data_IF_614648544718
#
_entry.id   IF_614648544718
#
_cell.length_a   1.000
_cell.length_b   1.000
_cell.length_c   1.000
_cell.angle_alpha   90.00
_cell.angle_beta   90.00
_cell.angle_gamma   90.00
#
_symmetry.space_group_name_H-M   'P 1'
#
loop_
_entity.id
_entity.type
_entity.pdbx_description
1 polymer ?
#
# COMPACT_ATOMS: atom_id res chain seq x y z
N UNK A 1 -13.11 -10.80 3.72
CA UNK A 1 -13.41 -9.05 3.18
C UNK A 1 -12.82 -8.54 4.44
N UNK A 2 -12.22 -7.67 4.99
CA UNK A 2 -11.64 -6.46 5.55
C UNK A 2 -10.61 -6.03 4.68
N UNK A 3 -10.25 -4.90 4.73
CA UNK A 3 -9.04 -4.00 4.10
C UNK A 3 -8.35 -4.19 4.93
N UNK A 4 -7.63 -5.34 5.09
CA UNK A 4 -6.61 -5.43 5.81
C UNK A 4 -5.00 -4.94 5.53
N UNK A 5 -5.13 -4.78 4.33
CA UNK A 5 -3.86 -4.31 3.79
C UNK A 5 -3.58 -2.64 3.38
N UNK A 6 -4.69 -2.55 3.55
CA UNK A 6 -4.76 -0.58 3.49
C UNK A 6 -4.92 -0.11 5.03
N UNK A 7 -5.54 -0.63 6.06
CA UNK A 7 -5.67 -0.87 7.76
C UNK A 7 -4.02 -0.80 8.19
N UNK A 8 -3.23 -1.75 7.99
CA UNK A 8 -1.93 -1.94 8.08
C UNK A 8 -1.01 -1.09 7.60
N UNK A 9 -1.11 -1.05 6.42
CA UNK A 9 -0.80 0.28 5.73
C UNK A 9 -0.17 1.70 6.31
N UNK A 10 -1.95 2.01 6.65
CA UNK A 10 -2.37 3.02 7.35
C UNK A 10 -1.43 3.62 8.72
N UNK A 11 -1.51 2.36 9.51
CA UNK A 11 -0.63 2.24 10.45
C UNK A 11 0.72 2.63 10.31
N UNK A 12 1.73 1.84 9.64
CA UNK A 12 3.12 1.79 9.16
C UNK A 12 2.92 3.24 8.76
N UNK A 13 2.39 3.89 8.11
CA UNK A 13 2.64 5.04 7.79
C UNK A 13 2.58 6.14 8.59
N UNK A 14 1.45 6.00 9.28
CA UNK A 14 1.16 7.28 10.71
C UNK A 14 2.92 6.86 11.53
N UNK A 15 2.82 5.56 11.83
CA UNK A 15 4.36 5.64 12.53
C UNK A 15 5.87 5.90 12.04
N UNK A 16 5.81 5.96 10.51
CA UNK A 16 6.42 6.41 9.83
C UNK A 16 6.96 7.96 9.70
N UNK A 17 5.70 8.41 9.49
CA UNK A 17 5.86 9.74 8.69
C UNK A 17 6.40 10.64 7.96
N UNK A 18 7.50 10.07 7.17
CA UNK A 18 8.32 10.08 6.17
C UNK A 18 9.41 8.99 6.45
N UNK A 19 9.31 8.69 4.69
CA UNK A 19 9.92 7.75 3.99
C UNK A 19 9.44 6.64 2.79
N UNK A 20 9.83 5.58 2.71
CA UNK A 20 9.20 4.37 1.82
C UNK A 20 8.71 3.16 2.63
N UNK A 21 7.62 2.83 2.23
CA UNK A 21 6.58 1.63 2.35
C UNK A 21 7.07 0.50 1.38
N UNK A 22 6.99 -0.58 1.66
CA UNK A 22 6.98 -1.90 1.24
C UNK A 22 6.05 -2.70 1.13
N UNK A 23 4.53 -2.93 0.64
CA UNK A 23 3.28 -3.74 0.85
C UNK A 23 3.42 -4.76 -0.05
N UNK A 24 3.71 -5.73 0.57
CA UNK A 24 3.31 -7.44 -0.09
C UNK A 24 1.63 -7.68 0.48
N UNK A 25 0.82 -7.96 -0.76
CA UNK A 25 -0.70 -7.96 -0.89
C UNK A 25 -0.87 -9.28 -1.64
N UNK A 26 -1.45 -10.42 -1.48
CA UNK A 26 -2.34 -10.99 -2.05
C UNK A 26 -3.23 -11.06 -2.45
N UNK A 27 -4.46 -10.18 -1.97
CA UNK A 27 -5.83 -9.84 -1.49
C UNK A 27 -5.96 -9.17 -2.79
N UNK A 28 -7.01 -9.31 -4.00
CA UNK A 28 -6.95 -8.65 -5.14
C UNK A 28 -7.73 -7.36 -5.11
N UNK A 29 -8.06 -7.00 -3.80
CA UNK A 29 -8.57 -5.46 -3.50
C UNK A 29 -7.49 -4.55 -3.29
N UNK A 30 -6.17 -5.01 -3.05
CA UNK A 30 -5.64 -4.07 -2.86
C UNK A 30 -4.89 -3.54 -4.38
N UNK A 31 -5.33 -3.86 -5.45
CA UNK A 31 -5.21 -3.16 -6.45
C UNK A 31 -5.91 -1.96 -6.85
N UNK A 32 -7.18 -1.72 -6.27
CA UNK A 32 -7.51 -0.58 -6.56
C UNK A 32 -7.56 -0.20 -5.24
N UNK A 33 -7.60 -0.58 -3.66
CA UNK A 33 -7.30 0.13 -2.58
C UNK A 33 -5.96 1.04 -2.54
N UNK A 34 -5.03 0.38 -2.68
CA UNK A 34 -3.98 0.69 -2.64
C UNK A 34 -3.71 2.48 -3.08
N UNK A 35 -4.00 2.05 -4.89
CA UNK A 35 -3.74 3.52 -5.34
C UNK A 35 -5.13 4.42 -4.61
N UNK A 36 -6.06 4.23 -4.46
CA UNK A 36 -7.06 5.11 -3.93
C UNK A 36 -6.81 5.82 -2.76
N UNK A 37 -5.75 4.83 -1.47
CA UNK A 37 -5.69 5.35 -0.32
C UNK A 37 -4.42 6.50 -0.33
N UNK A 38 -3.35 6.18 -1.48
CA UNK A 38 -2.26 6.72 -1.88
C UNK A 38 -3.05 8.06 -2.14
N UNK A 39 -3.83 8.01 -3.21
CA UNK A 39 -4.47 9.71 -3.27
C UNK A 39 -5.51 10.45 -2.12
N UNK A 40 -6.27 9.22 -1.69
CA UNK A 40 -6.69 10.43 -0.25
C UNK A 40 -5.82 10.95 0.63
N UNK A 41 -4.44 10.51 1.00
CA UNK A 41 -3.47 10.78 1.80
C UNK A 41 -2.52 11.56 1.57
N UNK A 42 -3.07 11.82 -0.21
CA UNK A 42 -1.33 12.57 -0.75
C UNK A 42 -0.26 12.29 -0.60
N UNK A 43 0.22 10.57 -0.73
CA UNK A 43 1.11 10.02 -0.55
C UNK A 43 1.13 9.24 -2.13
N UNK A 44 2.76 9.15 -2.71
CA UNK A 44 3.01 8.91 -3.92
C UNK A 44 3.16 7.52 -3.85
N UNK A 45 2.42 6.41 -4.75
CA UNK A 45 2.66 5.32 -5.14
C UNK A 45 3.58 4.97 -6.29
N UNK A 46 4.83 4.71 -6.12
CA UNK A 46 5.94 4.94 -6.96
C UNK A 46 6.10 3.38 -7.95
N UNK A 47 6.06 2.18 -7.28
CA UNK A 47 5.72 0.99 -8.07
C UNK A 47 4.82 0.50 -8.02
N UNK A 48 4.61 -0.82 -8.39
CA UNK A 48 3.40 -1.79 -8.51
C UNK A 48 3.93 -3.06 -9.48
N UNK A 49 4.18 -4.07 -8.62
CA UNK A 49 4.43 -5.39 -9.62
C UNK A 49 4.33 -6.69 -8.97
N UNK A 50 3.91 -7.46 -10.34
CA UNK A 50 3.88 -9.26 -9.48
C UNK A 50 4.99 -9.75 -8.89
N UNK A 51 4.62 -10.04 -8.05
CA UNK A 51 5.45 -10.64 -6.37
C UNK A 51 5.42 -12.15 -6.36
N UNK A 52 5.41 -12.99 -7.23
CA UNK A 52 5.35 -14.91 -6.60
C UNK A 52 3.51 -14.68 -6.63
N UNK A 53 3.00 -15.14 -5.72
CA UNK A 53 1.08 -15.35 -5.41
C UNK A 53 1.05 -13.98 -5.00
N UNK A 54 1.55 -12.74 -4.79
CA UNK A 54 1.34 -11.44 -4.16
C UNK A 54 1.52 -10.16 -5.23
N UNK A 55 1.06 -9.50 -4.72
CA UNK A 55 1.36 -8.24 -5.59
C UNK A 55 2.34 -7.72 -4.56
N UNK A 56 3.29 -6.46 -4.99
CA UNK A 56 4.04 -5.61 -4.46
C UNK A 56 3.55 -4.11 -4.89
N UNK A 57 3.65 -3.15 -4.00
CA UNK A 57 3.77 -1.99 -4.14
C UNK A 57 4.64 -1.31 -3.02
N UNK A 58 5.56 -0.27 -3.74
CA UNK A 58 6.49 0.90 -3.41
C UNK A 58 5.54 2.29 -3.12
N UNK A 59 6.02 2.76 -1.69
CA UNK A 59 4.86 4.02 -1.59
C UNK A 59 5.85 5.31 -0.91
N UNK A 60 5.63 6.09 -1.24
CA UNK A 60 6.77 6.97 -0.75
C UNK A 60 5.79 8.48 0.21
N UNK A 61 6.03 7.94 1.77
CA UNK A 61 4.82 8.54 2.54
C UNK A 61 5.64 9.92 2.82
#
# INVERSE_FOLDING_TARGET
MCPAPVIELAKAAAELGEGVIELLADDPAAETDVPAWCRMRDVRLVARERHADSMRYIIVV
#
